data_IF_820198457166
#
_entry.id   IF_820198457166
#
_cell.length_a   1.000
_cell.length_b   1.000
_cell.length_c   1.000
_cell.angle_alpha   90.00
_cell.angle_beta   90.00
_cell.angle_gamma   90.00
#
_symmetry.space_group_name_H-M   'P 1'
#
loop_
_entity.id
_entity.type
_entity.pdbx_description
1 polymer ?
#
# COMPACT_ATOMS: atom_id res chain seq x y z
N UNK A 1 -16.64 -6.66 -3.93
CA UNK A 1 -16.64 -6.37 -2.35
C UNK A 1 -17.94 -5.65 -2.44
N UNK A 2 -19.19 -6.51 -1.43
CA UNK A 2 -20.02 -5.85 -1.50
C UNK A 2 -20.80 -5.27 -0.29
N UNK A 3 -19.76 -4.89 0.41
CA UNK A 3 -19.95 -4.06 1.35
C UNK A 3 -18.42 -3.57 2.28
N UNK A 4 -18.12 -2.10 2.01
CA UNK A 4 -16.82 -1.81 2.86
C UNK A 4 -17.33 -1.34 4.35
N UNK A 5 -16.88 -2.04 5.13
CA UNK A 5 -16.52 -1.67 6.69
C UNK A 5 -16.11 -0.24 7.11
N UNK A 6 -14.91 -0.39 6.74
CA UNK A 6 -14.05 0.87 7.09
C UNK A 6 -13.02 1.06 6.15
N UNK A 7 -12.43 2.32 6.23
CA UNK A 7 -10.90 2.85 5.38
C UNK A 7 -9.68 2.94 6.08
N UNK A 8 -8.20 2.32 5.77
CA UNK A 8 -7.47 3.06 6.25
C UNK A 8 -6.69 3.95 5.12
N UNK A 9 -5.97 4.97 5.46
CA UNK A 9 -5.08 5.71 4.54
C UNK A 9 -3.93 5.56 4.96
N UNK A 10 -2.76 6.09 3.86
CA UNK A 10 -1.53 5.76 4.39
C UNK A 10 -0.53 6.57 3.52
N UNK A 11 0.70 6.61 3.64
CA UNK A 11 1.69 7.60 2.48
C UNK A 11 2.83 6.73 2.81
N UNK A 12 3.49 6.07 1.66
CA UNK A 12 4.85 5.74 1.83
C UNK A 12 6.03 6.35 0.77
N UNK A 13 6.78 6.78 1.33
CA UNK A 13 8.05 7.48 0.42
C UNK A 13 9.07 6.53 0.56
N UNK A 14 9.84 6.53 -0.74
CA UNK A 14 11.13 5.94 -0.83
C UNK A 14 11.93 7.36 -1.75
N UNK A 15 12.75 7.72 -0.59
CA UNK A 15 13.73 8.76 -0.39
C UNK A 15 14.60 8.45 -1.52
N UNK A 16 15.44 7.23 -1.43
CA UNK A 16 16.74 7.20 -2.34
C UNK A 16 16.05 6.40 -4.37
N UNK A 17 14.63 6.30 -4.44
CA UNK A 17 13.76 7.20 -6.13
C UNK A 17 13.44 6.22 -6.35
N UNK A 18 13.29 4.62 -6.52
CA UNK A 18 13.02 4.06 -7.80
C UNK A 18 12.26 2.57 -7.40
N UNK A 19 12.15 2.47 -5.95
CA UNK A 19 11.80 0.83 -5.34
C UNK A 19 10.20 1.33 -5.08
N UNK A 20 9.05 1.48 -6.43
CA UNK A 20 8.06 2.10 -5.81
C UNK A 20 7.14 0.91 -5.28
N UNK A 21 7.54 -0.53 -5.06
CA UNK A 21 7.30 -1.13 -4.50
C UNK A 21 7.07 -1.10 -2.80
N UNK A 22 8.83 -0.40 -2.40
CA UNK A 22 8.64 -0.03 -1.43
C UNK A 22 8.22 1.44 -0.88
N UNK A 23 7.97 2.09 -1.40
CA UNK A 23 6.98 3.02 -1.57
C UNK A 23 5.57 2.77 -1.28
N UNK A 24 5.09 1.61 -1.93
CA UNK A 24 3.82 0.78 -1.79
C UNK A 24 3.95 -0.09 -0.22
N UNK A 25 4.67 -0.30 0.37
CA UNK A 25 4.38 -1.44 1.09
C UNK A 25 5.07 -0.59 2.31
N UNK A 26 5.52 0.71 2.54
CA UNK A 26 5.41 2.14 3.57
C UNK A 26 4.15 2.41 3.54
N UNK A 27 3.53 2.55 2.50
CA UNK A 27 2.28 3.38 2.42
C UNK A 27 1.11 2.23 3.27
N UNK A 28 1.05 1.09 2.90
CA UNK A 28 0.64 0.16 3.08
C UNK A 28 0.53 0.32 4.61
N UNK A 29 1.78 -0.01 4.73
CA UNK A 29 1.82 -0.19 6.76
C UNK A 29 1.77 0.96 7.68
N UNK A 30 2.07 1.85 6.89
CA UNK A 30 1.60 3.52 7.28
C UNK A 30 -0.22 3.81 7.41
N UNK A 31 -0.63 2.86 6.81
CA UNK A 31 -2.22 2.57 6.87
C UNK A 31 -2.75 2.54 7.94
N UNK A 32 -2.24 0.58 8.03
CA UNK A 32 -2.84 -0.14 8.82
C UNK A 32 -1.68 -0.14 10.68
N UNK A 33 -0.72 -0.03 10.49
CA UNK A 33 -0.02 -0.84 11.90
C UNK A 33 -0.24 0.15 12.85
N UNK A 34 -0.76 1.37 13.18
CA UNK A 34 -1.60 2.00 14.19
C UNK A 34 -2.61 1.72 14.37
N UNK A 35 -3.32 1.01 13.93
CA UNK A 35 -4.83 0.56 14.51
C UNK A 35 -5.20 -0.93 15.02
N UNK A 36 -5.90 -1.48 15.64
CA UNK A 36 -6.80 -2.56 15.77
C UNK A 36 -8.07 -2.63 15.92
N UNK A 37 -8.14 -3.50 15.67
CA UNK A 37 -10.05 -4.00 15.21
C UNK A 37 -10.45 -5.20 15.88
N UNK A 38 -10.10 -5.30 17.32
CA UNK A 38 -10.81 -6.43 17.93
C UNK A 38 -12.16 -6.65 17.90
N UNK A 39 -12.99 -7.79 17.08
CA UNK A 39 -14.02 -8.44 16.96
C UNK A 39 -14.12 -7.80 15.81
N UNK A 40 -13.52 -7.58 14.86
CA UNK A 40 -14.22 -7.35 13.47
C UNK A 40 -14.79 -8.66 12.55
N UNK A 41 -14.37 -10.24 13.63
CA UNK A 41 -15.16 -10.39 12.61
C UNK A 41 -16.38 -11.13 12.90
N UNK A 42 -16.77 -10.29 13.96
CA UNK A 42 -18.56 -9.93 14.48
C UNK A 42 -19.05 -9.54 13.13
N UNK A 43 -17.98 -8.71 12.55
CA UNK A 43 -19.17 -8.10 11.34
C UNK A 43 -18.84 -8.81 10.11
N UNK A 44 -18.41 -10.12 9.98
CA UNK A 44 -18.20 -10.77 8.85
C UNK A 44 -18.88 -11.45 8.52
N UNK A 45 -19.36 -12.13 7.62
CA UNK A 45 -20.13 -13.21 7.02
C UNK A 45 -19.82 -14.21 7.57
N UNK A 46 -20.57 -15.41 8.71
CA UNK A 46 -20.51 -16.26 9.48
C UNK A 46 -19.43 -16.00 10.41
N UNK A 47 -19.50 -15.13 10.95
CA UNK A 47 -18.25 -14.47 12.04
C UNK A 47 -16.53 -15.05 11.49
N UNK A 48 -16.22 -15.28 10.57
CA UNK A 48 -15.03 -15.71 10.31
C UNK A 48 -13.87 -14.55 9.68
N UNK A 49 -12.73 -14.60 9.91
CA UNK A 49 -12.04 -13.80 9.66
C UNK A 49 -11.20 -14.20 8.33
N UNK A 50 -11.26 -15.32 7.64
CA UNK A 50 -11.42 -15.45 6.01
C UNK A 50 -12.18 -15.00 5.34
N UNK A 51 -13.45 -14.72 5.44
CA UNK A 51 -14.33 -13.86 5.02
C UNK A 51 -14.45 -12.41 4.79
N UNK A 52 -13.12 -11.85 5.06
CA UNK A 52 -12.90 -10.65 5.31
C UNK A 52 -11.77 -10.27 3.77
N UNK A 53 -12.47 -9.33 2.83
CA UNK A 53 -11.72 -9.33 1.86
C UNK A 53 -11.41 -7.69 2.13
N UNK A 54 -9.86 -7.33 1.31
CA UNK A 54 -9.03 -6.12 1.44
C UNK A 54 -8.89 -6.17 -0.19
N UNK A 55 -9.16 -5.05 -0.15
CA UNK A 55 -8.68 -3.95 -1.40
C UNK A 55 -8.22 -2.95 -0.97
N UNK A 56 -6.34 -3.04 -1.67
CA UNK A 56 -5.13 -2.03 -1.58
C UNK A 56 -5.29 -1.68 -2.60
N UNK A 57 -5.97 -0.10 -2.75
CA UNK A 57 -5.74 0.82 -3.83
C UNK A 57 -4.57 1.58 -3.28
N UNK A 58 -3.49 1.71 -5.15
CA UNK A 58 -2.41 2.96 -4.65
C UNK A 58 -2.28 3.75 -6.09
N UNK A 59 -2.01 4.75 -5.20
CA UNK A 59 -1.52 5.84 -6.07
C UNK A 59 -0.16 5.79 -6.44
N UNK A 60 0.53 5.85 -7.50
CA UNK A 60 1.59 5.43 -8.05
C UNK A 60 2.03 6.46 -8.85
N UNK A 61 3.23 7.31 -8.80
CA UNK A 61 3.40 8.59 -9.69
C UNK A 61 3.35 7.73 -10.97
N UNK A 62 5.19 7.00 -11.09
CA UNK A 62 5.98 6.83 -12.02
C UNK A 62 6.42 5.23 -11.79
N UNK A 63 6.59 4.50 -13.09
CA UNK A 63 7.20 3.06 -13.09
C UNK A 63 6.18 1.88 -12.52
N UNK A 64 5.04 2.23 -12.67
CA UNK A 64 3.94 1.72 -12.05
C UNK A 64 4.08 -0.14 -12.37
N UNK A 65 4.61 -0.38 -13.65
CA UNK A 65 4.86 -1.71 -14.21
C UNK A 65 6.01 -2.04 -13.21
N UNK A 66 7.02 -1.41 -12.43
CA UNK A 66 8.27 -1.98 -11.65
C UNK A 66 7.23 -2.53 -10.56
N UNK A 67 5.95 -2.03 -10.26
CA UNK A 67 5.04 -2.75 -8.76
C UNK A 67 5.34 -4.54 -8.34
N UNK A 68 6.30 -4.34 -7.32
CA UNK A 68 5.51 -5.89 -7.14
C UNK A 68 4.50 -6.36 -5.90
N UNK A 69 3.61 -6.35 -6.56
CA UNK A 69 2.33 -6.88 -5.96
C UNK A 69 2.27 -7.46 -5.23
N UNK A 70 2.77 -8.95 -5.26
CA UNK A 70 2.52 -9.91 -4.21
C UNK A 70 3.53 -9.16 -3.23
N UNK A 71 4.73 -8.43 -2.84
CA UNK A 71 5.08 -8.00 -1.97
C UNK A 71 3.87 -6.75 -1.20
N UNK A 72 3.07 -6.07 -2.14
CA UNK A 72 1.79 -5.24 -1.36
C UNK A 72 1.24 -6.03 -0.26
N UNK A 73 0.67 -7.28 -1.06
CA UNK A 73 -0.17 -8.11 -0.49
C UNK A 73 0.17 -9.03 0.99
N UNK A 74 1.67 -9.14 0.72
CA UNK A 74 2.42 -9.66 1.95
C UNK A 74 2.76 -8.48 2.98
N UNK A 75 2.33 -7.64 2.99
CA UNK A 75 1.88 -6.37 3.80
C UNK A 75 1.02 -6.10 4.73
N UNK A 76 -0.33 -6.95 4.26
CA UNK A 76 -1.69 -7.05 4.76
C UNK A 76 -1.80 -8.75 5.38
N UNK A 77 -1.98 -8.50 6.79
CA UNK A 77 -2.14 -9.84 7.51
C UNK A 77 -3.34 -10.83 7.42
N UNK A 78 -4.14 -10.25 6.97
CA UNK A 78 -5.25 -10.92 6.81
C UNK A 78 -6.42 -10.97 6.09
N UNK A 79 -7.33 -12.02 5.76
CA UNK A 79 -8.13 -11.93 4.53
C UNK A 79 -7.55 -12.26 2.92
N UNK A 80 -8.84 -11.75 2.26
CA UNK A 80 -8.45 -12.18 0.70
C UNK A 80 -7.94 -10.74 0.23
N UNK A 81 -6.67 -10.69 -0.26
CA UNK A 81 -6.20 -9.51 -0.59
C UNK A 81 -6.03 -9.52 -2.01
N UNK A 82 -6.44 -8.29 -2.69
CA UNK A 82 -6.60 -7.55 -3.87
C UNK A 82 -5.51 -6.09 -4.03
N UNK A 83 -5.24 -5.99 -4.96
CA UNK A 83 -4.24 -4.79 -5.71
C UNK A 83 -4.48 -4.10 -6.72
N UNK A 84 -5.17 -2.58 -6.23
CA UNK A 84 -5.95 -1.59 -7.27
C UNK A 84 -4.91 -0.56 -7.87
N UNK A 85 -3.99 -0.40 -8.81
CA UNK A 85 -3.04 0.42 -8.96
C UNK A 85 -3.42 1.64 -9.69
N UNK A 86 -3.71 2.78 -9.27
CA UNK A 86 -3.76 3.87 -9.96
C UNK A 86 -2.72 5.01 -10.37
N UNK A 87 -2.47 5.59 -11.37
CA UNK A 87 -2.03 7.15 -11.47
C UNK A 87 -2.57 7.99 -10.40
N UNK A 88 -1.22 8.59 -9.30
CA UNK A 88 -1.05 9.33 -8.66
C UNK A 88 0.23 10.08 -7.67
N UNK A 89 -0.14 10.15 -6.10
CA UNK A 89 1.19 10.16 -5.75
C UNK A 89 2.07 11.41 -6.07
N UNK A 90 3.10 11.00 -5.58
CA UNK A 90 4.22 12.14 -6.20
C UNK A 90 5.93 11.92 -6.47
N UNK A 91 6.44 11.71 -7.84
CA UNK A 91 7.70 12.31 -8.16
C UNK A 91 8.21 13.35 -7.99
N UNK A 92 9.25 13.74 -6.85
CA UNK A 92 10.06 14.53 -7.20
C UNK A 92 11.23 14.52 -7.28
N UNK A 93 12.16 15.95 -7.51
CA UNK A 93 13.81 15.44 -7.42
C UNK A 93 13.84 15.50 -5.81
N UNK A 94 14.78 14.69 -5.44
CA UNK A 94 15.73 14.43 -4.02
C UNK A 94 16.81 15.71 -4.48
N UNK A 95 17.17 15.82 -5.23
CA UNK A 95 18.50 16.93 -5.62
C UNK A 95 19.22 16.66 -5.16
N UNK A 96 19.79 15.26 -5.02
CA UNK A 96 21.14 14.89 -4.72
C UNK A 96 21.51 13.13 -5.64
N UNK A 97 22.15 12.61 -6.56
CA UNK A 97 22.19 11.24 -6.74
C UNK A 97 23.39 10.69 -5.89
N UNK A 98 23.02 9.79 -5.00
CA UNK A 98 24.28 9.17 -3.81
C UNK A 98 24.77 7.69 -4.77
N UNK A 99 25.56 7.83 -5.69
CA UNK A 99 26.37 6.59 -6.10
C UNK A 99 26.17 5.53 -5.29
N UNK A 100 26.77 5.41 -4.20
CA UNK A 100 26.75 4.79 -3.08
C UNK A 100 25.45 3.96 -2.60
N UNK A 101 24.03 4.47 -2.65
CA UNK A 101 23.33 3.91 -2.52
C UNK A 101 22.38 3.09 -3.54
N UNK A 102 23.02 3.07 -4.70
CA UNK A 102 22.17 2.51 -6.07
C UNK A 102 21.04 3.62 -6.72
N UNK A 103 21.44 4.48 -6.78
CA UNK A 103 20.05 5.66 -7.05
C UNK A 103 20.79 5.60 -8.49
N UNK A 104 19.57 5.11 -9.39
CA UNK A 104 19.91 5.52 -10.92
C UNK A 104 19.37 6.92 -11.54
N UNK A 105 18.92 7.64 -10.56
CA UNK A 105 18.16 8.73 -11.16
C UNK A 105 18.18 9.61 -9.61
N UNK A 106 17.79 11.28 -9.32
CA UNK A 106 17.56 11.64 -8.59
C UNK A 106 15.96 11.85 -8.42
N UNK A 107 15.02 10.76 -8.52
CA UNK A 107 13.39 10.99 -7.91
C UNK A 107 13.65 10.51 -6.56
N UNK A 108 12.52 10.92 -6.10
CA UNK A 108 11.81 10.43 -4.85
C UNK A 108 10.32 10.00 -5.45
N UNK A 109 10.41 8.93 -4.46
CA UNK A 109 8.30 8.35 -4.84
C UNK A 109 7.92 8.34 -3.50
N UNK A 110 6.71 9.30 -3.30
CA UNK A 110 5.47 9.20 -2.75
C UNK A 110 4.19 8.34 -3.28
N UNK A 111 3.73 7.43 -2.47
CA UNK A 111 2.56 6.57 -3.15
C UNK A 111 1.72 6.78 -1.89
N UNK A 112 0.23 6.79 -2.24
CA UNK A 112 -0.70 7.00 -1.35
C UNK A 112 -1.22 5.40 -1.20
N UNK A 113 -1.80 5.23 -0.38
CA UNK A 113 -2.55 3.75 -0.03
C UNK A 113 -4.07 4.27 0.45
N UNK A 114 -5.08 3.72 -0.06
CA UNK A 114 -6.62 3.51 0.78
C UNK A 114 -6.35 1.94 0.44
N UNK A 115 -6.65 1.33 1.89
CA UNK A 115 -6.84 -0.12 2.02
C UNK A 115 -8.09 -0.16 2.93
N UNK A 116 -9.13 -0.71 1.66
CA UNK A 116 -10.64 -0.53 1.82
C UNK A 116 -10.59 -2.65 2.62
N UNK A 117 -11.26 -2.65 3.69
CA UNK A 117 -11.69 -3.62 4.40
C UNK A 117 -13.18 -4.16 4.22
N UNK A 118 -13.42 -5.13 4.11
CA UNK A 118 -15.43 -5.46 4.09
C UNK A 118 -15.37 -6.86 3.89
N UNK A 119 -16.38 -7.36 2.84
CA UNK A 119 -16.70 -8.97 2.77
C UNK A 119 -17.39 -8.64 1.23
#
# INVERSE_FOLDING_TARGET
MDQVLFIQTGTGVDVHGQNVTKAAVRAVENAILSNSMPGIEKNLPGERLESMKVNVRLAVPLDREKLDVEKVKEAIPYGVVTVDVTDGGMATSSGILLKDKNDENDLMYMVNAAVEVGY
#
